data_IF_445660437957
#
_entry.id   IF_445660437957
#
_cell.length_a   1.000
_cell.length_b   1.000
_cell.length_c   1.000
_cell.angle_alpha   90.00
_cell.angle_beta   90.00
_cell.angle_gamma   90.00
#
_symmetry.space_group_name_H-M   'P 1'
#
loop_
_entity.id
_entity.type
_entity.pdbx_description
1 polymer ?
#
# COMPACT_ATOMS: atom_id res chain seq x y z
N UNK A 1 2.01 -35.23 -22.90
CA UNK A 1 2.14 -34.20 -22.66
C UNK A 1 1.81 -33.93 -21.29
N UNK A 2 2.35 -33.21 -20.49
CA UNK A 2 2.39 -33.12 -18.89
C UNK A 2 1.71 -31.93 -19.09
N UNK A 3 0.53 -32.06 -18.09
CA UNK A 3 -0.08 -30.79 -18.00
C UNK A 3 0.29 -29.81 -17.18
N UNK A 4 0.45 -28.81 -17.72
CA UNK A 4 1.25 -27.49 -16.61
C UNK A 4 0.18 -27.66 -15.60
N UNK A 5 0.89 -27.45 -14.06
CA UNK A 5 0.34 -27.29 -13.16
C UNK A 5 -1.05 -26.37 -12.68
N UNK A 6 -2.07 -26.44 -12.66
CA UNK A 6 -2.89 -25.86 -12.06
C UNK A 6 -2.73 -24.97 -11.50
N UNK A 7 -2.33 -23.72 -11.90
CA UNK A 7 -2.14 -22.43 -10.17
C UNK A 7 -3.60 -22.10 -9.59
N UNK A 8 -3.58 -22.68 -7.99
CA UNK A 8 -4.36 -21.55 -7.03
C UNK A 8 -4.77 -19.98 -7.68
N UNK A 9 -5.83 -19.36 -7.29
CA UNK A 9 -6.42 -18.28 -6.89
C UNK A 9 -6.73 -18.13 -5.64
N UNK A 10 -6.14 -16.61 -5.41
CA UNK A 10 -6.63 -16.36 -3.92
C UNK A 10 -7.17 -14.98 -3.54
N UNK A 11 -7.59 -14.44 -3.01
CA UNK A 11 -8.13 -13.18 -2.91
C UNK A 11 -7.04 -12.77 -1.47
N UNK A 12 -6.60 -11.32 -1.72
CA UNK A 12 -5.60 -10.67 -0.66
C UNK A 12 -6.70 -9.37 -0.25
N UNK A 13 -7.06 -9.01 1.03
CA UNK A 13 -7.90 -7.71 0.90
C UNK A 13 -6.94 -7.25 2.07
N UNK A 14 -6.56 -5.50 2.24
CA UNK A 14 -6.83 -4.77 3.09
C UNK A 14 -7.31 -4.21 3.77
N UNK A 15 -7.28 -4.69 5.21
CA UNK A 15 -8.77 -4.72 6.27
C UNK A 15 -8.98 -2.95 6.58
N UNK A 16 -8.18 -2.42 6.22
CA UNK A 16 -8.18 -0.69 6.60
C UNK A 16 -8.87 -0.18 5.66
N UNK A 17 -9.37 -0.77 4.84
CA UNK A 17 -10.83 0.09 3.51
C UNK A 17 -11.78 -0.99 3.61
N UNK A 18 -12.07 -1.39 4.67
CA UNK A 18 -13.54 -2.71 5.07
C UNK A 18 -14.22 -2.04 5.73
N UNK A 19 -15.23 -2.27 5.74
CA UNK A 19 -16.39 -1.08 6.48
C UNK A 19 -16.67 -2.50 7.59
N UNK A 20 -16.56 -2.06 8.71
CA UNK A 20 -17.16 -3.27 9.91
C UNK A 20 -17.66 -3.89 9.78
N UNK A 21 -18.87 -4.24 9.27
CA UNK A 21 -20.23 -5.34 8.71
C UNK A 21 -19.02 -5.87 7.43
N UNK A 22 -18.25 -5.44 6.53
CA UNK A 22 -17.38 -6.69 5.98
C UNK A 22 -16.12 -7.51 6.52
N UNK A 23 -15.36 -6.38 7.84
CA UNK A 23 -14.64 -7.29 8.71
C UNK A 23 -15.12 -8.36 9.11
N UNK A 24 -16.88 -8.68 9.40
CA UNK A 24 -17.11 -9.24 10.50
C UNK A 24 -17.72 -9.98 9.96
N UNK A 25 -18.35 -9.95 8.77
CA UNK A 25 -18.47 -10.96 7.73
C UNK A 25 -16.92 -12.21 7.22
N UNK A 26 -15.99 -11.59 7.36
CA UNK A 26 -14.67 -11.94 6.69
C UNK A 26 -14.39 -12.72 8.03
N UNK A 27 -14.53 -12.59 9.09
CA UNK A 27 -14.12 -12.96 10.65
C UNK A 27 -14.92 -14.34 10.38
N UNK A 28 -16.31 -14.56 10.36
CA UNK A 28 -17.01 -15.57 10.35
C UNK A 28 -16.35 -16.51 9.00
N UNK A 29 -16.05 -16.20 7.82
CA UNK A 29 -15.21 -16.99 6.68
C UNK A 29 -15.12 -18.50 7.42
N UNK A 30 -15.07 -19.53 7.25
CA UNK A 30 -14.00 -20.64 7.55
C UNK A 30 -12.82 -20.35 6.26
N UNK A 31 -12.98 -19.62 5.16
CA UNK A 31 -12.07 -19.67 4.21
C UNK A 31 -11.19 -18.09 4.70
N UNK A 32 -11.18 -17.49 5.29
CA UNK A 32 -10.73 -16.58 5.67
C UNK A 32 -9.43 -16.49 6.45
N UNK A 33 -8.16 -16.16 6.33
CA UNK A 33 -7.26 -15.74 7.34
C UNK A 33 -6.71 -14.76 7.49
N UNK A 34 -6.98 -14.13 8.94
CA UNK A 34 -6.28 -12.80 9.24
C UNK A 34 -4.61 -13.17 9.35
N UNK A 35 -3.61 -12.41 8.54
CA UNK A 35 -2.16 -12.73 8.17
C UNK A 35 -1.97 -12.32 9.82
N UNK A 36 -2.37 -11.00 10.52
CA UNK A 36 -1.58 -10.63 11.72
C UNK A 36 -2.18 -10.72 13.24
N UNK A 37 -3.44 -11.64 13.20
CA UNK A 37 -3.74 -12.03 14.69
C UNK A 37 -3.09 -12.63 15.31
N UNK A 38 -2.02 -12.75 15.41
CA UNK A 38 -0.52 -13.45 16.03
C UNK A 38 0.38 -11.97 16.20
N UNK A 39 0.18 -10.91 16.29
CA UNK A 39 0.65 -9.96 16.29
C UNK A 39 0.20 -9.31 17.61
N UNK A 40 1.12 -8.83 18.43
CA UNK A 40 0.48 -8.01 19.92
C UNK A 40 0.19 -6.93 19.64
N UNK A 41 0.46 -6.03 18.25
CA UNK A 41 -0.17 -4.97 18.17
C UNK A 41 -2.00 -4.71 17.51
N UNK A 42 -3.11 -4.62 18.74
CA UNK A 42 -4.34 -4.57 18.34
C UNK A 42 -4.61 -3.83 17.02
N UNK A 43 -3.99 -2.63 16.96
CA UNK A 43 -4.20 -1.92 15.35
C UNK A 43 -3.89 -2.66 14.39
N UNK A 44 -2.71 -3.12 14.49
CA UNK A 44 -2.28 -3.84 13.30
C UNK A 44 -3.41 -5.48 13.13
N UNK A 45 -3.40 -5.91 14.26
CA UNK A 45 -4.02 -7.22 14.01
C UNK A 45 -5.92 -7.06 13.76
N UNK A 46 -6.41 -5.65 13.86
CA UNK A 46 -7.86 -5.19 13.42
C UNK A 46 -7.62 -4.86 11.89
N UNK A 47 -6.77 -4.03 11.77
CA UNK A 47 -6.78 -3.61 9.80
C UNK A 47 -5.71 -4.12 9.09
N UNK A 48 -5.44 -5.84 9.67
CA UNK A 48 -4.22 -6.07 9.01
C UNK A 48 -4.85 -6.92 7.68
N UNK A 49 -3.93 -7.47 6.91
CA UNK A 49 -3.85 -8.16 5.60
C UNK A 49 -4.81 -9.32 5.95
N UNK A 50 -5.59 -10.00 4.93
CA UNK A 50 -6.70 -10.88 4.95
C UNK A 50 -6.10 -11.59 3.95
N UNK A 51 -5.98 -12.91 3.88
CA UNK A 51 -6.06 -13.75 2.65
C UNK A 51 -7.65 -14.60 3.06
N UNK A 52 -8.21 -15.12 1.83
CA UNK A 52 -9.36 -16.05 1.29
C UNK A 52 -9.20 -16.50 -0.03
N UNK A 53 -9.52 -17.91 0.73
CA UNK A 53 -9.71 -19.01 -0.28
C UNK A 53 -10.86 -18.59 -1.48
N UNK A 54 -10.83 -19.19 -2.30
CA UNK A 54 -12.16 -18.82 -3.37
C UNK A 54 -13.38 -19.17 -2.62
N UNK A 55 -14.24 -18.21 -3.38
CA UNK A 55 -15.76 -18.61 -2.40
C UNK A 55 -16.49 -17.36 -2.88
N UNK A 56 -17.96 -17.61 -3.20
CA UNK A 56 -18.89 -16.35 -3.62
C UNK A 56 -18.01 -15.14 -3.08
N UNK A 57 -18.89 -15.24 -1.58
CA UNK A 57 -18.30 -14.36 -0.99
C UNK A 57 -16.97 -12.98 -0.67
N UNK A 58 -16.29 -14.15 -1.28
CA UNK A 58 -15.02 -12.88 -0.88
C UNK A 58 -14.72 -12.55 -2.73
N UNK A 59 -15.83 -13.23 -3.60
CA UNK A 59 -15.72 -12.78 -5.20
C UNK A 59 -16.54 -11.63 -5.38
N UNK A 60 -17.83 -11.27 -4.53
CA UNK A 60 -18.73 -10.34 -4.32
C UNK A 60 -17.89 -9.31 -3.42
N UNK A 61 -17.21 -9.48 -2.74
CA UNK A 61 -16.25 -8.22 -1.78
C UNK A 61 -15.50 -7.75 -2.78
N UNK A 62 -14.66 -8.62 -3.60
CA UNK A 62 -13.46 -7.87 -4.51
C UNK A 62 -14.34 -7.04 -5.57
N UNK A 63 -15.46 -7.91 -6.41
CA UNK A 63 -15.92 -7.03 -7.13
C UNK A 63 -16.42 -5.19 -6.45
N UNK A 64 -16.86 -5.61 -5.67
CA UNK A 64 -17.61 -4.39 -4.85
C UNK A 64 -16.39 -3.54 -4.95
N UNK A 65 -14.79 -3.94 -4.27
CA UNK A 65 -13.94 -3.19 -3.53
C UNK A 65 -12.89 -2.40 -5.57
N UNK A 66 -13.62 -3.93 -6.06
CA UNK A 66 -12.93 -3.03 -7.37
C UNK A 66 -13.63 -1.94 -8.29
N UNK A 67 -14.64 -1.74 -8.09
CA UNK A 67 -15.96 -0.69 -8.85
C UNK A 67 -15.56 0.71 -7.83
N UNK A 68 -14.70 0.66 -6.57
CA UNK A 68 -15.17 1.60 -5.89
C UNK A 68 -13.40 2.33 -6.19
N UNK A 69 -13.10 3.34 -6.49
CA UNK A 69 -11.65 3.83 -6.98
C UNK A 69 -11.36 4.10 -5.60
N UNK A 70 -11.89 4.87 -4.65
CA UNK A 70 -11.63 4.50 -3.47
C UNK A 70 -11.18 4.15 -2.38
N UNK A 71 -11.30 2.28 -2.54
CA UNK A 71 -10.98 1.55 -2.08
C UNK A 71 -10.46 0.06 -3.03
N UNK A 72 -10.24 0.53 -4.51
CA UNK A 72 -9.56 -0.58 -5.58
C UNK A 72 -8.36 -0.93 -5.25
N UNK A 73 -7.58 0.43 -4.34
CA UNK A 73 -6.00 -0.32 -3.77
C UNK A 73 -6.45 -1.63 -2.60
N UNK A 74 -7.26 -1.58 -2.15
CA UNK A 74 -6.84 -2.82 -0.69
C UNK A 74 -7.57 -4.00 -1.18
N UNK A 75 -7.34 -4.60 -2.69
CA UNK A 75 -7.65 -5.73 -2.82
C UNK A 75 -6.87 -6.06 -4.16
N UNK A 76 -6.05 -7.55 -3.81
CA UNK A 76 -5.38 -8.20 -5.46
C UNK A 76 -5.30 -9.84 -5.06
N UNK A 77 -5.82 -9.95 -6.55
CA UNK A 77 -5.68 -11.54 -6.51
C UNK A 77 -4.19 -12.30 -6.74
N UNK A 78 -3.97 -13.65 -5.96
CA UNK A 78 -2.53 -13.91 -5.93
C UNK A 78 -3.12 -15.39 -6.66
N UNK A 79 -2.12 -15.56 -7.50
CA UNK A 79 -2.05 -16.97 -8.09
C UNK A 79 -0.76 -17.79 -7.63
N UNK A 80 -1.17 -18.76 -7.10
CA UNK A 80 -0.35 -19.78 -6.31
C UNK A 80 0.11 -21.34 -6.67
N UNK A 81 0.93 -22.58 -7.20
CA UNK A 81 0.42 -23.52 -6.85
C UNK A 81 0.51 -23.92 -5.12
N UNK A 82 1.25 -23.30 -4.27
CA UNK A 82 1.01 -23.45 -3.03
C UNK A 82 -0.84 -23.70 -2.75
N UNK A 83 -1.09 -24.55 -1.96
CA UNK A 83 -2.14 -24.21 -0.87
C UNK A 83 -1.99 -23.44 -0.02
N UNK A 84 -3.74 -23.15 0.56
CA UNK A 84 -4.08 -22.44 1.19
C UNK A 84 -3.29 -21.94 2.26
N UNK A 85 -2.77 -23.02 3.07
CA UNK A 85 -2.14 -23.14 4.66
C UNK A 85 -0.62 -22.69 4.34
N UNK A 86 -0.10 -22.91 3.33
CA UNK A 86 1.23 -22.84 3.27
C UNK A 86 1.53 -21.34 2.72
N UNK A 87 0.60 -20.74 1.33
CA UNK A 87 0.83 -19.14 1.35
C UNK A 87 0.09 -18.83 2.70
N UNK A 88 -0.72 -18.78 3.10
CA UNK A 88 -0.63 -17.98 4.14
C UNK A 88 0.13 -17.59 5.33
N UNK A 89 1.01 -19.19 5.21
CA UNK A 89 2.33 -19.20 6.68
C UNK A 89 3.17 -18.32 5.63
N UNK A 90 3.67 -18.76 4.38
CA UNK A 90 4.52 -17.26 4.09
C UNK A 90 3.73 -16.07 3.94
N UNK A 91 3.03 -15.38 3.36
CA UNK A 91 3.01 -13.94 3.81
C UNK A 91 2.91 -13.22 5.23
N UNK A 92 2.15 -14.46 6.42
CA UNK A 92 2.80 -14.31 7.65
C UNK A 92 4.40 -14.06 7.87
N UNK A 93 5.02 -15.20 7.24
CA UNK A 93 6.64 -15.28 7.38
C UNK A 93 6.86 -13.63 7.29
N UNK A 94 6.48 -12.87 5.95
CA UNK A 94 7.28 -11.78 5.20
C UNK A 94 6.42 -10.63 6.15
N UNK A 95 5.49 -10.51 7.07
CA UNK A 95 4.50 -9.20 7.47
C UNK A 95 5.38 -8.30 7.75
N UNK A 96 7.08 -8.63 8.48
CA UNK A 96 8.00 -7.77 9.31
C UNK A 96 8.76 -7.34 7.95
N UNK A 97 9.09 -5.76 8.09
CA UNK A 97 10.23 -4.94 6.95
C UNK A 97 11.17 -4.94 8.52
N UNK A 98 12.53 -5.28 8.27
CA UNK A 98 13.78 -4.52 9.21
C UNK A 98 13.89 -3.67 8.39
N UNK A 99 14.75 -2.86 9.40
CA UNK A 99 16.23 -1.88 8.28
C UNK A 99 17.50 -2.20 9.34
N UNK A 100 18.07 -1.19 8.94
CA UNK A 100 19.80 -2.23 9.14
C UNK A 100 20.08 -1.60 10.48
N UNK A 101 19.61 -1.16 10.95
CA UNK A 101 19.72 -0.33 12.89
C UNK A 101 18.96 -1.45 13.27
N UNK A 102 18.04 -2.34 13.03
CA UNK A 102 17.44 -3.89 13.67
C UNK A 102 15.80 -3.48 13.99
N UNK A 103 15.72 -2.13 13.83
CA UNK A 103 13.89 -1.40 13.80
C UNK A 103 13.37 -2.57 13.08
N UNK A 104 11.88 -2.39 13.29
CA UNK A 104 10.95 -3.69 13.08
C UNK A 104 9.66 -2.70 12.37
N UNK A 105 9.48 -3.14 11.37
CA UNK A 105 7.80 -2.58 10.85
C UNK A 105 6.75 -3.75 10.52
N UNK A 106 5.06 -3.54 10.67
CA UNK A 106 4.32 -3.93 9.81
C UNK A 106 4.29 -4.19 8.50
N UNK A 107 4.45 -4.44 7.77
CA UNK A 107 4.49 -4.60 6.03
C UNK A 107 2.73 -4.29 6.01
N UNK A 108 2.37 -3.67 4.97
CA UNK A 108 1.16 -3.32 4.56
C UNK A 108 1.22 -3.81 2.98
N UNK A 109 1.75 -5.31 2.72
CA UNK A 109 1.62 -5.21 1.35
C UNK A 109 0.49 -5.71 0.68
N UNK A 110 -0.58 -6.00 0.85
CA UNK A 110 -1.92 -5.72 0.78
C UNK A 110 -2.51 -4.75 0.41
N UNK A 111 -1.83 -3.65 0.55
CA UNK A 111 -2.32 -2.35 0.27
C UNK A 111 -1.75 -1.88 -0.84
N UNK A 112 -2.25 -2.05 -2.44
CA UNK A 112 -1.10 -1.75 -3.82
C UNK A 112 -0.26 -0.82 -3.51
N UNK A 113 -0.78 0.15 -2.94
CA UNK A 113 0.01 1.52 -2.96
C UNK A 113 1.45 1.30 -2.19
N UNK A 114 1.40 0.65 -0.87
CA UNK A 114 2.22 0.10 -0.31
C UNK A 114 3.32 -0.82 -0.72
N UNK A 115 2.92 -1.63 -1.77
CA UNK A 115 3.32 -2.53 -2.66
C UNK A 115 4.00 -2.27 -3.37
N UNK A 116 3.44 -1.27 -4.71
CA UNK A 116 4.44 -0.72 -5.85
C UNK A 116 5.40 0.10 -5.11
N UNK A 117 5.32 0.85 -4.26
CA UNK A 117 6.47 1.39 -3.63
C UNK A 117 7.85 0.78 -3.06
N UNK A 118 6.85 -0.28 -2.14
CA UNK A 118 8.07 -1.59 -1.75
C UNK A 118 8.80 -2.13 -2.76
N UNK A 119 8.01 -2.47 -3.48
CA UNK A 119 8.09 -3.93 -5.37
C UNK A 119 9.74 -2.76 -5.28
N UNK A 120 9.14 -1.44 -5.84
CA UNK A 120 10.60 -0.75 -6.90
C UNK A 120 11.75 -0.35 -5.73
N UNK A 121 11.70 -0.54 -4.19
CA UNK A 121 13.12 -0.22 -3.62
C UNK A 121 13.84 -2.09 -3.82
N UNK A 122 13.14 -2.87 -3.63
CA UNK A 122 13.25 -4.09 -3.11
C UNK A 122 14.86 -4.49 -4.05
N UNK A 123 15.61 -5.37 -4.23
CA UNK A 123 16.49 -5.97 -5.41
C UNK A 123 15.48 -7.31 -5.38
N UNK A 124 16.65 -7.88 -6.48
CA UNK A 124 15.73 -8.86 -7.24
C UNK A 124 15.73 -10.62 -6.28
N UNK A 125 16.42 -10.09 -5.42
CA UNK A 125 16.76 -11.16 -4.30
C UNK A 125 15.43 -10.88 -3.29
N UNK A 126 15.10 -10.10 -2.81
CA UNK A 126 14.06 -9.53 -1.93
C UNK A 126 12.68 -9.75 -2.43
N UNK A 127 12.75 -9.20 -3.84
CA UNK A 127 11.25 -9.40 -4.68
C UNK A 127 11.23 -11.01 -4.75
N UNK A 128 12.56 -11.91 -4.76
CA UNK A 128 12.10 -13.57 -4.95
C UNK A 128 11.54 -13.84 -3.59
N UNK A 129 12.31 -13.17 -2.47
CA UNK A 129 11.63 -13.83 -1.18
C UNK A 129 10.38 -13.06 -0.72
N UNK A 130 9.79 -11.89 -1.27
CA UNK A 130 8.56 -11.56 -0.76
C UNK A 130 7.55 -12.34 -1.48
N UNK A 131 7.75 -12.38 -3.21
CA UNK A 131 6.57 -13.63 -3.46
C UNK A 131 6.55 -14.73 -3.17
N UNK A 132 7.65 -15.62 -2.67
CA UNK A 132 7.82 -17.15 -2.03
C UNK A 132 7.35 -17.78 -3.24
N UNK A 133 6.02 -18.71 -2.73
CA UNK A 133 5.09 -19.31 -3.61
C UNK A 133 4.48 -18.45 -4.78
N UNK A 134 3.94 -17.02 -4.75
CA UNK A 134 3.04 -16.60 -5.83
C UNK A 134 3.80 -16.45 -7.13
N UNK A 135 3.52 -16.55 -8.12
CA UNK A 135 3.51 -16.95 -9.08
C UNK A 135 3.24 -15.55 -10.00
N UNK A 136 2.26 -14.83 -9.98
CA UNK A 136 1.19 -13.69 -10.35
C UNK A 136 0.54 -12.90 -9.15
N UNK A 137 0.67 -11.70 -8.91
CA UNK A 137 0.36 -11.02 -7.98
C UNK A 137 -0.49 -10.07 -8.83
N UNK A 138 -1.74 -9.76 -9.03
CA UNK A 138 -2.52 -9.15 -9.60
C UNK A 138 -3.27 -7.62 -8.64
N UNK A 139 -3.29 -6.49 -9.14
CA UNK A 139 -3.97 -5.80 -7.98
C UNK A 139 -4.08 -4.15 -9.12
N UNK A 140 -4.82 -3.33 -8.45
CA UNK A 140 -5.31 -2.10 -8.94
C UNK A 140 -4.36 -0.90 -8.55
N UNK A 141 -3.58 -0.43 -9.33
CA UNK A 141 -3.26 0.86 -9.14
C UNK A 141 -4.08 2.07 -8.93
N UNK A 142 -3.04 3.02 -8.37
CA UNK A 142 -4.16 4.50 -7.78
C UNK A 142 -4.73 4.81 -9.11
N UNK A 143 -4.38 4.60 -10.35
CA UNK A 143 -5.17 5.03 -11.85
C UNK A 143 -6.35 4.26 -12.24
N UNK A 144 -6.63 3.38 -11.03
CA UNK A 144 -7.40 2.02 -11.49
C UNK A 144 -7.41 1.28 -12.50
N UNK A 145 -5.76 1.28 -12.79
CA UNK A 145 -5.44 0.28 -14.06
C UNK A 145 -4.59 -1.31 -13.31
N UNK A 146 -5.40 -2.10 -13.71
CA UNK A 146 -4.93 -3.56 -13.27
C UNK A 146 -3.44 -3.55 -14.00
N UNK A 147 -2.85 -4.01 -12.55
CA UNK A 147 -1.21 -4.01 -12.83
C UNK A 147 -1.18 -5.97 -12.28
N UNK A 148 0.29 -6.40 -12.64
CA UNK A 148 0.59 -7.44 -12.01
C UNK A 148 2.37 -7.48 -12.10
N UNK A 149 2.33 -7.93 -10.72
CA UNK A 149 3.87 -8.58 -10.51
C UNK A 149 3.99 -10.06 -10.66
N UNK A 150 5.06 -10.33 -11.71
CA UNK A 150 5.33 -11.73 -11.56
C UNK A 150 7.13 -12.05 -11.78
N UNK A 151 7.70 -12.81 -11.44
CA UNK A 151 9.38 -13.12 -11.65
C UNK A 151 9.42 -14.24 -12.48
N UNK A 152 9.84 -14.40 -13.71
CA UNK A 152 10.45 -15.13 -14.66
C UNK A 152 10.76 -16.50 -13.73
N UNK A 153 10.01 -17.45 -13.80
CA UNK A 153 10.21 -18.72 -12.95
C UNK A 153 11.59 -19.20 -13.61
N UNK A 154 12.70 -19.33 -13.43
CA UNK A 154 13.88 -19.88 -14.76
C UNK A 154 14.24 -20.53 -13.34
N UNK A 155 13.82 -21.14 -12.37
CA UNK A 155 14.45 -21.93 -11.47
C UNK A 155 12.90 -22.49 -10.59
N UNK A 156 12.12 -22.57 -10.86
CA UNK A 156 11.20 -23.32 -10.36
C UNK A 156 10.76 -24.37 -10.24
N UNK A 157 12.30 -25.58 -9.87
CA UNK A 157 12.65 -26.55 -9.66
C UNK A 157 13.00 -26.80 -8.29
N UNK A 158 13.56 -26.05 -7.84
CA UNK A 158 13.76 -25.57 -6.46
C UNK A 158 13.09 -25.91 -5.40
N UNK A 159 13.16 -27.11 -4.77
CA UNK A 159 12.50 -26.90 -3.05
C UNK A 159 12.54 -25.31 -2.35
N UNK A 160 11.24 -24.85 -2.50
CA UNK A 160 11.17 -23.70 -1.32
C UNK A 160 11.80 -23.77 -0.70
N UNK A 161 13.55 -23.07 0.14
CA UNK A 161 14.19 -23.58 1.42
C UNK A 161 13.00 -22.56 1.76
N UNK A 162 12.92 -22.77 3.09
CA UNK A 162 12.08 -22.39 4.37
C UNK A 162 13.21 -21.32 5.07
N UNK A 163 13.98 -20.63 4.23
CA UNK A 163 14.48 -19.54 4.65
C UNK A 163 13.62 -18.60 5.04
N UNK A 164 14.06 -18.82 6.56
CA UNK A 164 13.84 -17.33 7.47
C UNK A 164 14.01 -15.50 6.95
N UNK A 165 13.14 -15.28 6.05
CA UNK A 165 13.70 -13.99 5.14
C UNK A 165 12.65 -13.35 5.67
N UNK A 166 13.21 -12.44 7.12
CA UNK A 166 12.85 -10.77 7.34
C UNK A 166 13.50 -10.27 5.82
N UNK A 167 12.11 -9.52 5.09
CA UNK A 167 13.00 -8.41 4.63
C UNK A 167 13.22 -7.34 4.78
N UNK A 168 15.25 -6.98 4.64
CA UNK A 168 15.84 -6.16 5.67
C UNK A 168 16.17 -5.36 4.41
N UNK A 169 15.90 -3.96 4.63
CA UNK A 169 16.13 -2.79 4.10
C UNK A 169 17.41 -2.19 4.21
N UNK A 170 18.53 -1.83 3.85
CA UNK A 170 19.98 -1.22 3.73
C UNK A 170 19.36 0.43 3.50
N UNK A 171 19.86 1.19 4.48
CA UNK A 171 19.63 2.62 4.40
C UNK A 171 19.18 3.24 3.20
N UNK A 172 19.89 2.60 2.17
CA UNK A 172 19.69 3.57 0.17
C UNK A 172 18.08 3.24 0.61
N UNK A 173 17.46 1.91 0.60
CA UNK A 173 16.57 1.39 0.09
C UNK A 173 15.04 1.69 1.34
N UNK A 174 15.51 2.37 2.36
CA UNK A 174 14.83 2.91 3.60
C UNK A 174 14.39 4.41 3.22
N UNK A 175 15.96 5.08 2.61
CA UNK A 175 15.33 6.48 2.44
C UNK A 175 14.43 6.80 1.13
N UNK A 176 14.94 5.88 -0.12
CA UNK A 176 13.75 5.81 -1.01
C UNK A 176 12.85 5.12 -1.32
N UNK A 177 12.46 4.73 0.25
CA UNK A 177 10.97 4.24 0.86
C UNK A 177 10.54 5.23 1.66
N UNK A 178 10.72 6.11 2.22
CA UNK A 178 10.35 6.81 3.20
C UNK A 178 10.23 8.00 2.35
N UNK A 179 11.06 8.24 1.27
CA UNK A 179 10.66 9.52 0.44
C UNK A 179 9.41 9.38 -0.78
N UNK A 180 9.68 8.01 -0.74
CA UNK A 180 8.36 7.76 -1.98
C UNK A 180 6.79 7.48 -1.18
N UNK A 181 6.84 7.11 0.35
CA UNK A 181 5.93 7.23 0.64
C UNK A 181 5.27 9.23 1.37
N UNK A 182 6.42 9.26 1.76
CA UNK A 182 5.79 11.02 2.30
C UNK A 182 4.77 11.53 1.70
N UNK A 183 4.25 11.27 0.22
CA UNK A 183 2.85 12.00 -0.32
C UNK A 183 1.49 11.08 0.68
N UNK A 184 1.89 9.77 0.94
CA UNK A 184 0.53 9.32 1.60
C UNK A 184 0.89 9.35 3.53
N UNK A 185 1.77 9.79 3.55
CA UNK A 185 1.80 10.80 4.78
C UNK A 185 1.33 11.44 5.10
N UNK A 186 1.56 12.48 4.77
CA UNK A 186 1.06 14.19 4.40
C UNK A 186 -0.44 13.43 4.23
N UNK A 187 -0.88 13.23 3.34
CA UNK A 187 -2.44 12.35 2.90
C UNK A 187 -2.86 12.18 3.98
N UNK A 188 -2.36 11.08 4.75
CA UNK A 188 -3.32 10.44 6.19
C UNK A 188 -2.96 11.33 6.78
N UNK A 189 -2.50 12.24 7.13
CA UNK A 189 -2.51 13.30 8.22
C UNK A 189 -3.38 14.07 8.07
N UNK A 190 -3.84 14.24 6.66
CA UNK A 190 -4.82 15.71 6.65
C UNK A 190 -6.20 15.05 6.91
N UNK A 191 -6.49 14.13 6.24
CA UNK A 191 -7.78 12.92 6.72
C UNK A 191 -7.72 12.78 7.87
N UNK A 192 -6.90 12.52 8.83
CA UNK A 192 -7.24 12.09 10.44
C UNK A 192 -7.22 13.63 10.66
N UNK A 193 -6.98 14.73 10.60
CA UNK A 193 -7.34 16.59 11.10
C UNK A 193 -8.42 16.83 10.36
N UNK A 194 -8.75 16.51 9.16
CA UNK A 194 -10.08 17.09 8.41
C UNK A 194 -10.54 15.99 7.32
N UNK A 195 -11.93 15.08 8.11
CA UNK A 195 -11.58 13.88 6.90
C UNK A 195 -12.43 14.29 5.76
N UNK A 196 -12.99 15.71 5.84
CA UNK A 196 -13.88 16.14 4.67
C UNK A 196 -12.99 16.47 3.63
N UNK A 197 -12.02 16.91 3.70
CA UNK A 197 -10.73 17.00 2.48
C UNK A 197 -10.42 15.50 2.22
N UNK A 198 -10.27 14.52 2.93
CA UNK A 198 -9.82 13.40 2.44
C UNK A 198 -10.92 12.63 1.52
N UNK A 199 -11.73 13.62 0.85
CA UNK A 199 -12.99 13.02 -0.48
C UNK A 199 -13.08 13.60 -0.84
N UNK A 200 -13.50 14.73 -0.83
CA UNK A 200 -13.90 15.94 -1.81
C UNK A 200 -13.40 16.21 -2.94
N UNK A 201 -14.34 15.70 -4.27
CA UNK A 201 -14.36 15.91 -5.69
C UNK A 201 -12.90 15.50 -6.62
N UNK A 202 -11.71 15.00 -6.13
CA UNK A 202 -10.86 14.25 -6.26
C UNK A 202 -10.79 12.85 -5.97
N UNK A 203 -10.29 12.51 -7.29
CA UNK A 203 -9.83 10.99 -7.30
C UNK A 203 -8.87 10.56 -6.79
N UNK A 204 -8.71 9.40 -6.29
CA UNK A 204 -7.25 8.77 -5.43
C UNK A 204 -5.93 9.58 -6.27
N UNK A 205 -6.29 9.11 -7.23
CA UNK A 205 -4.72 9.44 -7.60
C UNK A 205 -4.48 11.13 -8.14
N UNK A 206 -5.58 11.68 -8.08
CA UNK A 206 -5.58 13.16 -8.32
C UNK A 206 -4.76 13.69 -6.94
N UNK A 207 -5.47 13.26 -5.76
CA UNK A 207 -4.73 13.97 -4.23
C UNK A 207 -3.72 13.40 -4.32
N UNK A 208 -3.34 12.18 -4.98
CA UNK A 208 -1.96 12.03 -4.63
C UNK A 208 -0.60 12.91 -5.44
N UNK A 209 -1.27 13.23 -6.92
CA UNK A 209 -0.30 14.12 -7.71
C UNK A 209 -0.56 15.36 -7.12
N UNK A 210 -1.18 16.01 -6.55
CA UNK A 210 -1.07 16.90 -5.58
C UNK A 210 -0.54 16.79 -4.30
N UNK A 211 -0.46 16.14 -3.59
CA UNK A 211 0.27 15.65 -2.74
C UNK A 211 2.22 15.50 -3.23
N UNK A 212 2.19 14.84 -4.19
CA UNK A 212 3.78 14.65 -4.81
C UNK A 212 3.60 16.19 -4.98
N UNK A 213 3.29 17.01 -5.44
CA UNK A 213 3.44 18.31 -5.94
C UNK A 213 3.74 19.24 -5.20
N UNK A 214 3.06 19.28 -3.79
CA UNK A 214 3.70 19.78 -2.66
C UNK A 214 4.75 19.29 -1.91
N UNK A 215 5.30 18.21 -1.72
CA UNK A 215 5.90 17.50 -1.22
C UNK A 215 7.35 17.85 -2.22
N UNK A 216 7.76 17.70 -3.21
CA UNK A 216 8.59 18.27 -4.56
C UNK A 216 9.12 20.11 -4.27
N UNK A 217 7.88 20.17 -4.08
CA UNK A 217 7.92 22.13 -3.41
C UNK A 217 8.91 21.94 -1.86
N UNK A 218 8.38 21.33 -1.62
CA UNK A 218 8.52 21.39 0.37
C UNK A 218 9.72 20.94 0.29
N UNK A 219 10.38 20.04 -0.35
CA UNK A 219 11.77 19.79 -0.96
C UNK A 219 12.64 20.31 -1.05
N UNK A 220 12.66 21.30 -2.25
CA UNK A 220 12.80 22.17 -2.91
C UNK A 220 13.18 23.58 -2.24
N UNK A 221 12.49 24.04 -1.26
CA UNK A 221 12.71 25.22 -0.28
C UNK A 221 12.92 24.81 1.16
N UNK A 222 13.39 23.54 0.99
CA UNK A 222 13.95 22.86 2.50
C UNK A 222 12.99 23.07 3.86
N UNK A 223 11.78 23.22 3.77
CA UNK A 223 10.74 22.90 4.77
C UNK A 223 10.57 21.88 5.11
N UNK A 224 11.54 21.79 6.46
CA UNK A 224 11.11 20.63 7.22
C UNK A 224 10.06 20.44 8.29
N UNK A 225 9.27 21.41 8.53
CA UNK A 225 8.70 21.96 9.84
C UNK A 225 7.24 20.93 9.30
N UNK A 226 6.99 19.73 10.07
CA UNK A 226 5.75 18.54 9.59
C UNK A 226 4.33 19.50 9.78
N UNK A 227 4.12 20.38 11.08
CA UNK A 227 2.95 21.04 11.12
C UNK A 227 3.07 22.01 9.69
N UNK A 228 3.80 22.68 8.90
CA UNK A 228 3.45 23.69 8.16
C UNK A 228 3.55 23.00 6.51
N UNK A 229 4.28 21.91 6.55
CA UNK A 229 4.24 20.40 5.75
C UNK A 229 2.09 20.16 5.41
N UNK A 230 2.06 19.60 6.55
CA UNK A 230 0.67 18.80 6.41
C UNK A 230 -0.50 20.78 6.33
N UNK A 231 -0.34 21.56 6.58
CA UNK A 231 -1.00 22.85 6.50
C UNK A 231 -0.75 23.18 4.90
N UNK A 232 0.11 23.21 4.09
CA UNK A 232 0.70 23.53 2.99
C UNK A 232 -0.33 22.28 1.72
N UNK A 233 -0.41 20.55 2.36
CA UNK A 233 -1.02 20.02 1.63
C UNK A 233 -2.92 20.18 1.65
N UNK A 234 -3.38 20.44 2.72
CA UNK A 234 -4.47 20.92 3.27
C UNK A 234 -5.24 22.09 2.14
N UNK A 235 -4.19 23.11 2.05
CA UNK A 235 -4.28 24.10 1.36
C UNK A 235 -4.17 23.57 0.24
N UNK A 236 -3.36 22.91 -0.86
CA UNK A 236 -3.21 22.23 -1.94
C UNK A 236 -4.71 21.72 -2.20
N UNK A 237 -4.80 20.73 -1.50
CA UNK A 237 -6.07 19.71 -1.81
C UNK A 237 -7.30 21.08 -1.62
N UNK A 238 -7.50 21.91 -1.09
CA UNK A 238 -8.77 22.77 -1.25
C UNK A 238 -8.86 23.65 -2.38
N UNK A 239 -7.60 23.80 -2.93
CA UNK A 239 -7.67 25.65 -4.21
C UNK A 239 -7.18 25.00 -5.07
N UNK A 240 -6.42 23.56 -5.78
CA UNK A 240 -5.64 23.05 -6.28
C UNK A 240 -6.65 22.61 -7.43
N UNK A 241 -6.58 23.01 -8.47
CA UNK A 241 -6.89 22.37 -10.00
C UNK A 241 -5.68 21.85 -10.46
N UNK A 242 -6.34 21.28 -11.11
CA UNK A 242 -4.91 19.80 -11.89
C UNK A 242 -4.97 20.73 -13.34
N UNK A 243 -5.74 21.54 -13.64
CA UNK A 243 -5.05 22.25 -15.20
C UNK A 243 -4.48 22.88 -14.59
N UNK A 244 -3.71 23.38 -13.76
CA UNK A 244 -2.67 24.67 -13.43
C UNK A 244 -1.84 24.05 -14.06
N UNK A 245 -0.96 25.11 -14.61
CA UNK A 245 0.34 24.88 -15.22
C UNK A 245 1.65 25.13 -13.68
N UNK A 246 2.96 25.06 -13.59
CA UNK A 246 3.98 24.68 -12.94
C UNK A 246 4.29 26.28 -12.46
N UNK A 247 3.83 27.50 -12.91
CA UNK A 247 4.13 28.82 -12.30
C UNK A 247 2.54 29.19 -11.60
N UNK A 248 1.36 28.75 -11.67
CA UNK A 248 0.23 28.72 -11.20
C UNK A 248 0.32 27.84 -9.74
N UNK A 249 0.74 26.73 -9.85
CA UNK A 249 1.56 26.09 -8.51
C UNK A 249 1.92 26.47 -7.61
N UNK A 250 3.20 26.25 -8.00
CA UNK A 250 4.18 27.59 -7.59
C UNK A 250 4.25 28.70 -6.77
N UNK A 251 3.02 29.79 -7.41
CA UNK A 251 2.49 30.58 -6.60
C UNK A 251 1.42 30.45 -6.07
N UNK A 252 0.82 29.31 -6.27
CA UNK A 252 -0.31 29.44 -4.67
C UNK A 252 0.49 28.47 -3.95
N UNK A 253 1.56 27.44 -3.90
CA UNK A 253 2.02 27.38 -2.79
C UNK A 253 3.05 28.33 -1.86
N UNK A 254 3.76 28.95 -2.46
CA UNK A 254 4.24 30.31 -1.96
C UNK A 254 3.18 30.91 -1.21
N UNK A 255 2.04 31.44 -1.77
CA UNK A 255 1.14 31.92 -1.05
C UNK A 255 0.59 31.46 0.09
N UNK A 256 0.45 30.28 0.09
CA UNK A 256 0.33 29.25 1.20
C UNK A 256 1.22 29.18 2.22
N UNK A 257 2.24 29.13 1.72
CA UNK A 257 3.68 29.00 2.78
C UNK A 257 3.48 30.14 3.65
N UNK A 258 3.80 31.48 3.11
CA UNK A 258 3.55 32.68 3.45
C UNK A 258 2.24 32.52 4.54
N UNK A 259 0.99 32.70 4.37
CA UNK A 259 0.24 32.38 5.08
C UNK A 259 0.39 31.40 6.64
N UNK A 260 1.08 30.00 6.33
CA UNK A 260 1.31 29.47 6.89
C UNK A 260 2.49 30.28 8.47
N UNK A 261 3.37 30.55 7.81
CA UNK A 261 4.62 31.31 8.44
C UNK A 261 3.84 32.44 9.46
N UNK A 262 2.82 33.34 8.94
CA UNK A 262 2.20 34.04 9.61
C UNK A 262 1.29 33.92 10.65
N UNK A 263 0.75 32.61 10.46
CA UNK A 263 0.04 32.44 11.56
C UNK A 263 0.80 31.17 13.00
N UNK A 264 1.85 31.18 12.48
CA UNK A 264 2.72 30.67 13.56
C UNK A 264 3.69 31.50 14.46
N UNK A 265 3.66 32.83 13.53
CA UNK A 265 4.62 33.58 14.53
C UNK A 265 3.76 34.52 15.54
#
# INVERSE_FOLDING_TARGET
>A
MTQAPSSNQYWLFDASALTPSQIDGLRQAPQARWLYDHVQDEQAASVGPVLVAPCAAADQLAALLQADDARAWAVATLHAQADFGTLAQHLVAVRYLHTQDGQRYYLRYADSRCLVTLWGVLGASQQGAMLGPVQRWAYTDRQAQPQVISIAHESASGTFARSTMSLRLNNQQLGALLQSTWPDQLLCSVAERQPDLGGHGLTSWQRYTCAQRVCDWLLAEQEDRYPVQVEMLKLGLSNASLDWDEAQWAASLRASHQACIDSCA
#
